data_IF_356270077433
#
_entry.id   IF_356270077433
#
_cell.length_a   1.000
_cell.length_b   1.000
_cell.length_c   1.000
_cell.angle_alpha   90.00
_cell.angle_beta   90.00
_cell.angle_gamma   90.00
#
_symmetry.space_group_name_H-M   'P 1'
#
loop_
_entity.id
_entity.type
_entity.pdbx_description
1 polymer ?
#
# COMPACT_ATOMS: atom_id res chain seq x y z
N UNK A 1 -20.67 -39.70 42.03
CA UNK A 1 -20.55 -39.08 41.35
C UNK A 1 -19.42 -38.54 41.00
N UNK A 2 -18.34 -39.61 40.84
CA UNK A 2 -17.03 -38.87 40.07
C UNK A 2 -17.17 -39.51 38.69
N UNK A 3 -18.46 -40.41 38.06
CA UNK A 3 -17.98 -40.93 36.68
C UNK A 3 -18.38 -40.05 35.75
N UNK A 4 -19.24 -38.98 36.05
CA UNK A 4 -20.21 -37.90 35.48
C UNK A 4 -19.21 -37.09 35.30
N UNK A 5 -18.60 -36.79 36.39
CA UNK A 5 -17.23 -35.64 35.83
C UNK A 5 -16.47 -35.62 34.18
N UNK A 6 -15.93 -36.83 34.71
CA UNK A 6 -14.93 -37.46 33.21
C UNK A 6 -15.82 -37.69 31.95
N UNK A 7 -16.93 -37.83 31.99
CA UNK A 7 -17.73 -37.74 30.76
C UNK A 7 -17.75 -36.78 29.85
N UNK A 8 -18.18 -35.48 30.93
CA UNK A 8 -18.60 -34.42 30.66
C UNK A 8 -17.35 -33.71 30.24
N UNK A 9 -16.32 -33.88 31.05
CA UNK A 9 -14.77 -33.27 30.53
C UNK A 9 -14.32 -33.72 29.09
N UNK A 10 -14.52 -35.18 29.08
CA UNK A 10 -13.63 -35.39 27.69
C UNK A 10 -14.95 -35.11 26.57
N UNK A 11 -16.14 -35.04 26.59
CA UNK A 11 -17.50 -34.29 25.91
C UNK A 11 -16.99 -32.70 25.94
N UNK A 12 -16.44 -32.18 26.35
CA UNK A 12 -16.17 -30.89 26.54
C UNK A 12 -15.05 -31.04 25.49
N UNK A 13 -13.75 -31.12 25.91
CA UNK A 13 -12.58 -31.64 25.35
C UNK A 13 -13.09 -31.53 23.87
N UNK A 14 -13.44 -33.06 23.07
CA UNK A 14 -13.78 -33.35 22.49
C UNK A 14 -14.22 -32.45 21.63
N UNK A 15 -15.59 -31.69 22.09
CA UNK A 15 -16.09 -30.20 20.86
C UNK A 15 -15.38 -28.98 20.64
N UNK A 16 -14.33 -29.05 21.90
CA UNK A 16 -13.48 -27.92 22.27
C UNK A 16 -12.67 -28.54 20.99
N UNK A 17 -11.77 -29.23 21.14
CA UNK A 17 -11.00 -29.92 19.91
C UNK A 17 -11.22 -29.93 18.36
N UNK A 18 -12.87 -30.12 18.11
CA UNK A 18 -13.45 -30.03 17.10
C UNK A 18 -13.30 -28.82 16.64
N UNK A 19 -14.15 -27.80 17.49
CA UNK A 19 -14.08 -26.56 17.28
C UNK A 19 -12.78 -25.72 16.96
N UNK A 20 -11.78 -25.86 17.72
CA UNK A 20 -10.03 -25.75 17.22
C UNK A 20 -10.26 -26.23 15.91
N UNK A 21 -10.07 -27.15 15.44
CA UNK A 21 -9.73 -27.80 14.27
C UNK A 21 -10.52 -27.44 13.15
N UNK A 22 -11.99 -26.78 13.38
CA UNK A 22 -13.32 -26.08 12.12
C UNK A 22 -12.53 -25.23 11.80
N UNK A 23 -11.79 -24.58 13.48
CA UNK A 23 -11.44 -22.77 13.10
C UNK A 23 -10.28 -22.63 12.70
N UNK A 24 -9.17 -23.59 12.69
CA UNK A 24 -7.68 -23.98 11.89
C UNK A 24 -8.52 -24.23 10.18
N UNK A 25 -8.96 -25.05 10.19
CA UNK A 25 -9.41 -25.57 8.72
C UNK A 25 -9.60 -23.71 8.03
N UNK A 26 -10.79 -23.17 8.87
CA UNK A 26 -11.65 -22.09 7.84
C UNK A 26 -10.73 -20.74 7.88
N UNK A 27 -9.33 -20.41 8.95
CA UNK A 27 -8.68 -19.73 9.19
C UNK A 27 -7.29 -20.22 7.69
N UNK A 28 -7.06 -21.48 7.59
CA UNK A 28 -6.13 -21.58 6.51
C UNK A 28 -7.22 -21.42 4.82
N UNK A 29 -8.04 -21.62 5.13
CA UNK A 29 -8.51 -21.32 3.09
C UNK A 29 -8.78 -20.04 3.40
N UNK A 30 -8.93 -18.85 4.14
CA UNK A 30 -9.42 -17.35 3.82
C UNK A 30 -7.79 -17.08 3.81
N UNK A 31 -6.83 -17.17 4.69
CA UNK A 31 -5.53 -17.21 4.28
C UNK A 31 -5.13 -17.51 2.92
N UNK A 32 -5.32 -18.78 2.47
CA UNK A 32 -5.10 -18.99 0.71
C UNK A 32 -5.82 -18.14 0.33
N UNK A 33 -6.63 -17.89 0.02
CA UNK A 33 -8.08 -16.53 -0.64
C UNK A 33 -7.36 -15.14 -0.49
N UNK A 34 -6.88 -14.84 0.59
CA UNK A 34 -6.36 -13.50 0.85
C UNK A 34 -5.21 -13.40 0.67
N UNK A 35 -3.82 -14.00 1.60
CA UNK A 35 -3.09 -13.85 1.33
C UNK A 35 -1.90 -14.41 0.81
N UNK A 36 -2.35 -15.89 0.72
CA UNK A 36 -1.55 -16.62 -0.10
C UNK A 36 -1.36 -16.00 -1.62
N UNK A 37 0.04 -16.01 -2.31
CA UNK A 37 0.26 -15.67 -3.29
C UNK A 37 -0.21 -16.75 -4.50
N UNK A 38 0.49 -17.71 -4.24
CA UNK A 38 0.09 -19.24 -4.85
C UNK A 38 -1.35 -19.88 -5.40
N UNK A 39 -2.30 -18.97 -5.22
CA UNK A 39 -3.90 -18.94 -5.54
C UNK A 39 -4.24 -20.33 -6.82
N UNK A 40 -3.13 -21.51 -5.95
CA UNK A 40 -3.40 -22.62 -6.92
C UNK A 40 -4.65 -23.42 -6.15
N UNK A 41 -4.99 -23.03 -5.70
CA UNK A 41 -6.25 -23.82 -4.35
C UNK A 41 -7.16 -23.10 -4.16
N UNK A 42 -7.92 -22.42 -5.62
CA UNK A 42 -9.70 -22.01 -5.39
C UNK A 42 -10.04 -23.14 -5.26
N UNK A 43 -11.16 -23.87 -4.19
CA UNK A 43 -11.84 -24.44 -4.14
C UNK A 43 -13.44 -23.84 -4.91
N UNK A 44 -13.87 -24.51 -5.85
CA UNK A 44 -15.07 -24.27 -6.46
C UNK A 44 -16.45 -22.71 -5.99
N UNK A 45 -16.49 -23.33 -5.05
CA UNK A 45 -17.49 -22.06 -4.19
C UNK A 45 -16.71 -20.15 -4.27
N UNK A 46 -15.39 -19.77 -3.85
CA UNK A 46 -15.05 -19.20 -3.45
C UNK A 46 -14.19 -18.81 -5.21
N UNK A 47 -13.86 -19.24 -6.09
CA UNK A 47 -14.41 -18.87 -7.89
C UNK A 47 -15.29 -17.99 -7.90
N UNK A 48 -16.57 -19.03 -7.90
CA UNK A 48 -17.78 -18.14 -8.08
C UNK A 48 -18.25 -16.59 -7.21
N UNK A 49 -17.31 -16.83 -5.89
CA UNK A 49 -17.18 -15.67 -5.39
C UNK A 49 -16.41 -14.37 -5.89
N UNK A 50 -15.20 -14.49 -6.17
CA UNK A 50 -14.59 -13.90 -7.06
C UNK A 50 -14.94 -13.06 -8.76
N UNK A 51 -15.85 -13.86 -9.06
CA UNK A 51 -16.35 -13.16 -10.22
C UNK A 51 -17.94 -12.28 -10.00
N UNK A 52 -18.57 -12.98 -8.66
CA UNK A 52 -19.46 -12.08 -8.45
C UNK A 52 -19.31 -10.47 -7.38
N UNK A 53 -18.17 -10.28 -6.51
CA UNK A 53 -17.04 -9.78 -6.30
C UNK A 53 -16.95 -8.52 -7.58
N UNK A 54 -17.35 -7.49 -8.20
CA UNK A 54 -16.23 -6.42 -9.18
C UNK A 54 -15.00 -6.58 -8.64
N UNK A 55 -14.40 -7.01 -7.96
CA UNK A 55 -13.56 -7.00 -7.35
C UNK A 55 -12.01 -7.29 -8.78
N UNK A 56 -12.77 -8.15 -10.15
CA UNK A 56 -11.95 -8.08 -11.02
C UNK A 56 -11.94 -6.73 -12.04
N UNK A 57 -13.18 -6.00 -11.91
CA UNK A 57 -13.22 -4.42 -12.58
C UNK A 57 -12.56 -3.42 -11.54
N UNK A 58 -12.40 -4.01 -10.42
CA UNK A 58 -11.59 -2.45 -9.45
C UNK A 58 -10.03 -3.44 -9.73
N UNK A 59 -9.50 -4.26 -10.28
CA UNK A 59 -8.37 -4.74 -10.18
C UNK A 59 -7.55 -4.12 -11.70
N UNK A 60 -8.70 -4.15 -12.74
CA UNK A 60 -8.35 -3.21 -13.97
C UNK A 60 -8.99 -2.04 -14.05
N UNK A 61 -7.69 -1.04 -13.30
CA UNK A 61 -7.51 0.06 -13.83
C UNK A 61 -7.34 -0.07 -15.39
N UNK A 62 -8.21 1.32 -16.42
CA UNK A 62 -7.92 0.96 -17.56
C UNK A 62 -7.13 2.18 -17.98
N UNK A 63 -6.08 1.52 -18.06
CA UNK A 63 -4.52 2.48 -18.11
C UNK A 63 -5.00 3.15 -19.46
N UNK A 64 -5.19 4.71 -19.52
CA UNK A 64 -5.35 5.08 -21.31
C UNK A 64 -4.13 4.68 -22.18
N UNK A 65 -4.20 4.35 -23.48
CA UNK A 65 -3.45 4.38 -24.56
C UNK A 65 -2.34 5.70 -24.60
N UNK A 66 -2.74 6.60 -24.06
CA UNK A 66 -1.79 7.75 -23.96
C UNK A 66 -0.81 7.21 -22.70
N UNK A 67 -0.84 6.82 -21.77
CA UNK A 67 -0.64 6.54 -20.45
C UNK A 67 0.16 5.55 -21.22
N UNK A 68 -0.17 4.47 -21.97
CA UNK A 68 0.84 3.11 -21.82
C UNK A 68 2.01 3.75 -22.96
N UNK A 69 1.64 4.44 -24.14
CA UNK A 69 2.33 5.37 -24.75
C UNK A 69 3.48 6.06 -24.55
N UNK A 70 3.47 6.69 -22.98
CA UNK A 70 4.15 7.48 -22.69
C UNK A 70 5.11 6.34 -21.79
N UNK A 71 4.44 5.35 -21.06
CA UNK A 71 5.61 4.57 -20.60
C UNK A 71 6.35 3.69 -21.76
N UNK A 72 5.92 3.15 -22.60
CA UNK A 72 6.60 2.60 -23.95
C UNK A 72 7.87 3.81 -24.14
N UNK A 73 7.69 4.68 -24.46
CA UNK A 73 8.77 6.01 -24.53
C UNK A 73 9.86 6.38 -23.98
N UNK A 74 9.14 6.08 -22.42
CA UNK A 74 10.39 6.40 -21.33
C UNK A 74 10.86 5.41 -20.80
N UNK A 75 11.94 5.75 -21.17
CA UNK A 75 13.43 4.82 -20.63
C UNK A 75 13.11 4.08 -18.90
N UNK A 76 12.98 2.90 -19.07
CA UNK A 76 12.33 2.27 -17.47
C UNK A 76 13.91 1.56 -17.15
N UNK A 77 14.26 1.70 -15.78
CA UNK A 77 15.38 0.25 -15.67
C UNK A 77 14.90 -0.33 -14.42
N UNK A 78 15.25 -1.25 -14.10
CA UNK A 78 15.19 -2.25 -12.55
C UNK A 78 16.13 -2.01 -11.77
N UNK A 79 15.56 -1.86 -10.46
CA UNK A 79 15.90 -1.62 -9.50
C UNK A 79 15.98 -3.24 -8.48
N UNK A 80 16.58 -3.53 -7.84
CA UNK A 80 16.44 -4.83 -7.09
C UNK A 80 16.95 -5.05 -5.83
N UNK A 81 17.02 -5.47 -4.54
CA UNK A 81 17.18 -5.29 -3.03
C UNK A 81 16.90 -6.36 -2.85
N UNK A 82 17.04 -6.19 -1.51
CA UNK A 82 16.08 -8.02 -0.46
C UNK A 82 15.99 -6.90 0.67
N UNK A 83 14.69 -7.29 1.20
CA UNK A 83 13.93 -7.37 2.24
C UNK A 83 14.96 -7.87 3.56
N UNK A 84 14.02 -7.25 4.98
CA UNK A 84 15.29 -7.49 5.98
C UNK A 84 15.46 -8.99 6.35
N UNK A 85 13.99 -9.75 5.60
CA UNK A 85 13.88 -11.25 5.73
C UNK A 85 14.47 -12.01 4.55
N UNK A 86 15.04 -11.20 3.85
CA UNK A 86 15.67 -11.87 2.71
C UNK A 86 15.12 -12.01 1.39
N UNK A 87 13.77 -11.85 1.75
CA UNK A 87 12.48 -11.62 0.23
C UNK A 87 13.02 -10.53 -0.56
N UNK A 88 13.69 -10.95 -1.84
CA UNK A 88 14.01 -10.54 -3.33
C UNK A 88 12.46 -9.28 -3.33
N UNK A 89 13.06 -8.03 -3.61
CA UNK A 89 12.55 -7.17 -4.00
C UNK A 89 12.70 -6.21 -5.65
N UNK A 90 11.64 -6.33 -5.98
CA UNK A 90 11.59 -5.69 -7.56
C UNK A 90 11.15 -4.11 -7.62
N UNK A 91 11.94 -3.09 -8.14
CA UNK A 91 11.39 -2.16 -8.41
C UNK A 91 11.30 -1.51 -10.17
N UNK A 92 10.32 -1.18 -10.47
CA UNK A 92 10.57 -0.13 -11.98
C UNK A 92 11.02 1.44 -11.23
N UNK A 93 11.64 1.74 -12.12
CA UNK A 93 12.43 3.01 -11.85
C UNK A 93 12.84 4.32 -12.96
N UNK A 94 12.24 5.00 -13.03
CA UNK A 94 11.98 6.40 -13.98
C UNK A 94 12.66 7.33 -14.06
N UNK A 95 14.06 7.70 -14.34
CA UNK A 95 14.86 8.48 -14.05
C UNK A 95 14.95 9.86 -15.51
N UNK A 96 15.00 11.09 -14.59
CA UNK A 96 14.69 11.70 -15.49
C UNK A 96 15.85 12.22 -16.04
N UNK A 97 16.00 12.68 -17.28
CA UNK A 97 17.44 13.22 -18.43
C UNK A 97 18.38 13.86 -17.82
N UNK A 98 17.97 15.04 -17.14
CA UNK A 98 18.15 16.00 -16.26
C UNK A 98 18.49 15.45 -14.74
N UNK A 99 19.81 15.89 -14.03
CA UNK A 99 19.79 15.29 -12.70
C UNK A 99 18.75 16.19 -11.73
N UNK A 100 18.01 15.31 -10.77
CA UNK A 100 16.86 15.97 -9.92
C UNK A 100 17.20 15.36 -8.62
N UNK A 101 16.76 16.09 -7.56
CA UNK A 101 17.02 15.69 -6.11
C UNK A 101 15.42 14.96 -5.75
N UNK A 102 14.48 15.35 -6.28
CA UNK A 102 12.95 15.13 -6.37
C UNK A 102 12.52 13.59 -6.98
N UNK A 103 12.42 13.07 -5.77
CA UNK A 103 11.53 11.73 -5.92
C UNK A 103 10.42 11.36 -5.08
N UNK A 104 9.83 10.34 -6.47
CA UNK A 104 8.41 9.80 -5.81
C UNK A 104 8.41 8.26 -6.03
N UNK A 105 7.81 7.51 -4.55
CA UNK A 105 7.77 5.86 -4.29
C UNK A 105 6.46 5.69 -4.88
N UNK A 106 5.96 5.15 -5.59
CA UNK A 106 4.65 5.10 -5.81
C UNK A 106 4.37 3.28 -5.78
N UNK A 107 3.24 3.27 -5.08
CA UNK A 107 3.25 1.62 -4.23
C UNK A 107 1.54 1.61 -4.25
N UNK A 108 1.85 0.39 -5.29
CA UNK A 108 0.20 -0.58 -5.73
C UNK A 108 -0.48 -0.85 -4.90
N UNK A 109 -1.90 -0.84 -5.06
CA UNK A 109 -3.08 -1.96 -4.60
C UNK A 109 -2.32 -3.38 -4.12
N UNK A 110 -3.73 -4.04 -3.74
CA UNK A 110 -3.43 -5.79 -3.55
C UNK A 110 -3.32 -6.56 -4.97
N UNK A 111 -2.82 -7.03 -5.09
CA UNK A 111 -2.77 -7.96 -5.98
C UNK A 111 -2.09 -7.94 -7.46
N UNK A 112 -2.32 -5.87 -7.76
CA UNK A 112 -1.70 -5.47 -8.87
C UNK A 112 -0.09 -5.64 -8.95
N UNK A 113 0.38 -5.13 -10.07
CA UNK A 113 1.77 -4.59 -10.43
C UNK A 113 2.21 -3.11 -10.59
N UNK A 114 3.01 -2.80 -10.87
CA UNK A 114 3.47 -1.87 -10.88
C UNK A 114 2.73 -1.07 -12.04
N UNK A 115 2.65 -1.43 -12.86
CA UNK A 115 2.29 -0.50 -14.28
C UNK A 115 0.76 0.31 -14.02
N UNK A 116 -0.10 -0.54 -13.27
CA UNK A 116 -1.39 -0.01 -12.45
C UNK A 116 -0.71 1.47 -11.56
N UNK A 117 0.29 2.29 -11.11
CA UNK A 117 0.58 3.10 -11.06
C UNK A 117 1.01 4.25 -12.10
N UNK A 118 0.94 3.68 -13.01
CA UNK A 118 1.47 4.79 -14.73
C UNK A 118 0.81 5.79 -14.34
N UNK A 119 -0.96 5.77 -14.49
CA UNK A 119 -1.91 6.74 -14.51
C UNK A 119 -1.52 8.27 -13.53
N UNK A 120 -1.06 7.57 -12.34
CA UNK A 120 -0.55 8.76 -11.04
C UNK A 120 0.88 9.08 -10.72
N UNK A 121 1.76 8.04 -11.57
CA UNK A 121 3.20 8.50 -11.67
C UNK A 121 3.24 9.34 -12.62
N UNK A 122 3.02 9.18 -14.16
CA UNK A 122 2.78 10.24 -15.07
C UNK A 122 2.74 12.09 -14.71
N UNK A 123 2.32 12.31 -14.24
CA UNK A 123 2.14 13.85 -13.52
C UNK A 123 3.37 13.92 -13.04
N UNK A 124 3.59 13.24 -11.83
CA UNK A 124 4.70 13.52 -10.96
C UNK A 124 6.15 13.46 -12.04
N UNK A 125 6.18 12.38 -13.38
CA UNK A 125 8.01 12.10 -14.13
C UNK A 125 7.41 13.81 -14.89
N UNK A 126 6.37 14.14 -15.39
CA UNK A 126 6.36 15.41 -16.27
C UNK A 126 6.95 16.89 -15.73
N UNK A 127 6.65 16.53 -14.30
CA UNK A 127 7.27 17.91 -13.27
C UNK A 127 8.59 17.79 -12.43
N UNK A 128 9.33 16.50 -13.03
CA UNK A 128 10.44 16.51 -12.92
C UNK A 128 10.71 15.52 -11.77
N UNK A 129 9.82 14.74 -11.61
CA UNK A 129 10.32 13.68 -10.37
C UNK A 129 10.97 12.70 -10.83
N UNK A 130 12.21 12.10 -10.63
CA UNK A 130 12.46 10.64 -10.50
C UNK A 130 11.15 10.04 -10.23
N UNK A 131 10.82 8.37 -10.36
CA UNK A 131 10.14 7.91 -10.38
C UNK A 131 10.77 6.45 -9.90
N UNK A 132 9.67 5.70 -8.59
CA UNK A 132 10.31 4.53 -8.22
C UNK A 132 9.17 3.77 -8.39
N UNK A 133 8.80 2.46 -8.67
CA UNK A 133 7.34 1.86 -8.08
C UNK A 133 7.85 0.60 -7.67
N UNK A 134 7.90 0.12 -6.69
CA UNK A 134 8.21 -0.77 -6.01
C UNK A 134 7.30 -2.03 -6.24
N UNK A 135 7.32 -3.22 -6.56
CA UNK A 135 6.41 -4.62 -6.73
C UNK A 135 6.62 -4.41 -5.32
N UNK A 136 4.89 -4.77 -4.54
CA UNK A 136 5.23 -5.21 -3.26
C UNK A 136 5.65 -6.58 -2.99
N UNK A 137 5.74 -7.23 -2.22
CA UNK A 137 5.56 -8.85 -2.14
C UNK A 137 5.02 -9.65 -1.97
N UNK A 138 5.18 -10.78 -2.67
CA UNK A 138 4.14 -11.35 -3.58
C UNK A 138 3.37 -11.00 -5.21
N UNK A 139 4.14 -10.00 -5.29
CA UNK A 139 3.15 -9.03 -6.38
C UNK A 139 4.51 -9.06 -7.85
N UNK A 140 4.09 -9.05 -8.85
CA UNK A 140 4.98 -9.47 -9.83
C UNK A 140 6.76 -10.09 -9.76
N UNK A 141 7.41 -9.59 -10.35
CA UNK A 141 9.20 -9.98 -10.18
C UNK A 141 9.83 -9.77 -8.71
N UNK A 142 9.00 -9.32 -7.54
CA UNK A 142 9.24 -9.43 -6.22
C UNK A 142 9.27 -10.75 -5.37
N UNK A 143 9.68 -11.10 -4.88
CA UNK A 143 9.63 -12.37 -4.01
C UNK A 143 8.28 -12.85 -3.26
N UNK A 144 8.51 -13.57 -2.17
CA UNK A 144 7.43 -13.57 -1.26
C UNK A 144 6.90 -14.39 -1.56
N UNK A 145 5.96 -15.71 -0.45
CA UNK A 145 4.93 -16.60 -1.04
C UNK A 145 3.10 -15.81 -0.65
N UNK A 146 3.05 -14.10 -0.02
CA UNK A 146 2.41 -14.07 0.35
C UNK A 146 1.82 -12.32 0.47
N UNK A 147 0.56 -12.08 0.40
CA UNK A 147 0.72 -10.11 0.56
C UNK A 147 0.63 -9.71 1.81
N UNK A 148 1.36 -8.66 1.94
CA UNK A 148 1.92 -8.02 2.99
C UNK A 148 0.79 -7.41 3.79
N UNK A 149 -0.15 -7.30 2.43
CA UNK A 149 -1.48 -6.12 3.15
C UNK A 149 -0.93 -4.43 3.97
N UNK A 150 0.23 -4.27 3.32
CA UNK A 150 0.81 -2.62 3.91
C UNK A 150 1.35 -2.95 4.72
N UNK A 151 1.39 -3.94 5.97
CA UNK A 151 1.79 -4.40 7.48
C UNK A 151 3.64 -4.35 7.03
N UNK A 152 3.78 -5.90 6.03
CA UNK A 152 5.26 -6.10 5.76
C UNK A 152 5.85 -5.38 4.51
N UNK A 153 5.05 -4.90 3.81
CA UNK A 153 5.59 -3.98 2.89
C UNK A 153 6.08 -2.44 3.28
N UNK A 154 5.30 -2.21 4.86
CA UNK A 154 6.25 -1.00 5.26
C UNK A 154 7.30 -1.11 5.05
N UNK A 155 8.12 -2.12 5.92
CA UNK A 155 9.66 -2.68 5.94
C UNK A 155 10.38 -2.17 4.48
N UNK A 156 9.72 -2.22 3.65
CA UNK A 156 10.29 -3.11 2.26
C UNK A 156 10.38 -1.58 1.55
N UNK A 157 9.50 -0.62 2.25
CA UNK A 157 9.40 1.11 1.75
C UNK A 157 10.33 2.00 2.32
N UNK A 158 10.55 1.61 3.51
CA UNK A 158 11.50 2.33 4.01
C UNK A 158 12.99 1.65 3.73
N UNK A 159 13.16 0.22 3.34
CA UNK A 159 14.34 0.09 2.29
C UNK A 159 14.53 0.60 1.29
N UNK A 160 13.60 1.07 -0.01
CA UNK A 160 13.77 1.57 -1.07
C UNK A 160 13.97 3.33 -0.50
N UNK A 161 13.54 3.71 0.57
CA UNK A 161 13.79 5.35 1.07
C UNK A 161 14.93 5.16 1.44
N UNK A 162 15.69 3.98 1.85
CA UNK A 162 16.91 4.24 2.33
C UNK A 162 18.20 4.46 1.07
N UNK A 163 17.73 3.74 0.63
CA UNK A 163 18.46 3.11 -0.57
C UNK A 163 18.78 4.32 -1.85
N UNK A 164 17.51 5.34 -1.92
CA UNK A 164 17.59 6.60 -2.53
C UNK A 164 18.19 7.51 -1.72
N UNK A 165 18.26 7.42 -0.51
CA UNK A 165 18.41 8.30 0.13
C UNK A 165 20.70 8.33 0.38
N UNK A 166 20.79 6.85 0.51
CA UNK A 166 22.07 6.55 0.17
C UNK A 166 23.13 6.95 -1.01
N UNK A 167 22.07 7.00 -2.26
CA UNK A 167 22.72 7.13 -3.49
C UNK A 167 22.90 8.92 -3.48
N UNK A 168 21.23 9.15 -3.09
CA UNK A 168 21.48 10.94 -3.26
C UNK A 168 21.11 11.42 -1.99
N UNK A 169 22.22 11.66 -0.91
CA UNK A 169 21.69 12.48 0.46
C UNK A 169 20.54 13.65 0.46
N UNK A 170 20.92 14.02 -0.33
CA UNK A 170 19.89 15.84 -0.38
C UNK A 170 18.52 15.20 -1.72
N UNK A 171 18.28 13.86 -2.05
CA UNK A 171 17.03 13.51 -2.18
C UNK A 171 15.94 14.02 -1.56
N UNK A 172 14.74 14.38 -2.12
CA UNK A 172 13.57 14.61 -1.41
C UNK A 172 12.39 13.85 -1.88
N UNK A 173 12.08 13.14 -0.86
CA UNK A 173 11.28 11.53 -1.45
C UNK A 173 9.67 11.87 -1.14
N UNK A 174 8.89 11.69 -1.88
CA UNK A 174 7.34 12.01 -2.15
C UNK A 174 6.98 10.62 -1.78
N UNK A 175 6.25 9.87 -0.92
CA UNK A 175 5.48 8.62 -0.53
C UNK A 175 4.36 8.45 -1.02
N UNK A 176 3.78 8.21 -2.39
CA UNK A 176 2.32 7.75 -2.58
C UNK A 176 1.84 6.39 -2.97
N UNK A 177 0.90 6.04 -2.09
CA UNK A 177 0.08 5.08 -2.16
C UNK A 177 -1.26 4.98 -2.28
N UNK A 178 -1.82 3.79 -3.08
CA UNK A 178 -3.04 3.50 -3.54
C UNK A 178 -3.65 1.87 -2.72
N UNK A 179 -4.64 2.13 -2.37
CA UNK A 179 -5.12 0.98 -1.75
C UNK A 179 -4.55 0.65 -0.44
N UNK A 180 -3.89 -1.04 -0.87
CA UNK A 180 -3.27 -1.32 0.59
C UNK A 180 -1.76 -0.87 -0.07
N UNK A 181 -1.38 -0.44 -0.90
CA UNK A 181 0.15 1.10 -1.00
C UNK A 181 -0.27 1.66 -0.19
N UNK A 182 -1.50 2.27 -0.07
CA UNK A 182 -1.58 3.37 0.90
C UNK A 182 -1.39 3.07 2.57
N UNK A 183 -1.99 2.23 2.83
CA UNK A 183 -1.66 1.50 4.19
C UNK A 183 -0.24 1.37 4.09
N UNK A 184 0.57 0.56 2.73
CA UNK A 184 2.14 0.20 3.18
C UNK A 184 2.92 1.94 3.70
N UNK A 185 2.56 3.33 3.18
CA UNK A 185 3.09 4.41 2.79
C UNK A 185 2.65 5.15 4.18
N UNK A 186 1.50 4.47 4.39
CA UNK A 186 1.17 5.21 6.06
C UNK A 186 1.86 5.07 7.15
N UNK A 187 1.74 3.15 6.50
CA UNK A 187 2.57 2.56 8.34
C UNK A 187 3.84 2.56 7.69
N UNK A 188 4.51 3.17 7.08
CA UNK A 188 5.83 3.42 6.77
C UNK A 188 5.97 4.85 7.74
N UNK A 189 5.56 5.42 7.24
CA UNK A 189 5.69 7.01 8.14
C UNK A 189 5.74 6.95 9.33
N UNK A 190 5.08 5.82 10.46
CA UNK A 190 5.50 6.05 11.55
C UNK A 190 6.20 5.30 12.25
N UNK A 191 7.14 4.10 11.17
CA UNK A 191 8.57 3.69 11.60
C UNK A 191 9.60 4.59 12.25
N UNK A 192 10.27 4.82 13.07
CA UNK A 192 11.49 5.26 13.95
C UNK A 192 12.79 4.99 12.81
N UNK A 193 12.54 4.63 11.59
CA UNK A 193 13.74 4.02 10.99
C UNK A 193 13.90 4.91 9.47
N UNK A 194 12.50 5.70 9.49
CA UNK A 194 12.30 6.43 7.97
C UNK A 194 12.58 7.47 8.21
N UNK A 195 13.74 7.49 6.64
CA UNK A 195 14.61 8.69 6.21
C UNK A 195 13.71 9.74 6.61
N UNK A 196 14.66 11.09 7.01
CA UNK A 196 14.55 12.30 7.29
C UNK A 196 14.13 13.30 5.71
N UNK A 197 14.40 12.83 5.22
CA UNK A 197 14.24 13.24 3.63
C UNK A 197 13.21 13.04 3.14
N UNK A 198 11.94 11.80 3.43
CA UNK A 198 10.82 11.75 3.16
C UNK A 198 9.97 13.10 3.61
N UNK A 199 9.06 13.43 2.71
CA UNK A 199 9.14 15.00 2.78
C UNK A 199 7.29 14.87 3.32
N UNK A 200 6.88 14.11 2.35
CA UNK A 200 5.37 13.97 2.35
C UNK A 200 5.05 12.86 1.70
N UNK A 201 3.56 11.98 2.26
CA UNK A 201 2.85 11.27 2.25
C UNK A 201 1.49 11.15 1.37
N UNK A 202 1.03 10.62 0.71
CA UNK A 202 -0.66 10.32 -0.75
C UNK A 202 -1.09 9.72 0.17
N UNK A 203 -1.78 9.35 0.80
CA UNK A 203 -2.80 8.31 0.85
C UNK A 203 -4.25 8.23 0.31
N UNK A 204 -4.31 7.24 -0.60
CA UNK A 204 -5.45 7.51 -1.34
C UNK A 204 -6.20 6.06 -1.20
N UNK A 205 -7.07 5.87 -0.70
CA UNK A 205 -8.60 4.96 -0.29
C UNK A 205 -7.28 4.10 0.87
N UNK A 206 -6.94 4.27 1.49
CA UNK A 206 -6.24 3.34 2.94
C UNK A 206 -7.73 3.19 3.66
N UNK A 207 -7.05 1.79 4.44
CA UNK A 207 -8.09 1.29 5.72
C UNK A 207 -7.31 1.93 6.94
N UNK A 208 -8.18 1.42 7.80
CA UNK A 208 -7.77 2.51 8.95
C UNK A 208 -7.40 1.07 10.13
N UNK A 209 -7.98 0.07 10.00
CA UNK A 209 -6.90 -1.21 10.56
C UNK A 209 -7.95 -2.66 10.16
N UNK A 210 -6.98 -3.10 9.77
CA UNK A 210 -7.08 -4.68 8.89
C UNK A 210 -7.96 -5.57 9.64
N UNK A 211 -7.94 -5.30 10.85
CA UNK A 211 -8.82 -6.22 11.90
C UNK A 211 -10.37 -5.46 11.50
N UNK A 212 -10.47 -4.38 11.50
CA UNK A 212 -11.94 -3.86 10.70
C UNK A 212 -12.38 -4.00 9.84
N UNK A 213 -11.25 -3.94 8.50
CA UNK A 213 -11.67 -4.35 7.15
C UNK A 213 -12.50 -6.09 7.02
N UNK A 214 -11.38 -6.54 7.68
CA UNK A 214 -11.70 -7.93 7.59
C UNK A 214 -12.76 -8.33 8.41
N UNK A 215 -13.43 -7.74 9.48
CA UNK A 215 -14.49 -8.02 10.23
C UNK A 215 -15.79 -7.34 9.35
N UNK A 216 -15.27 -6.48 8.09
CA UNK A 216 -16.63 -5.97 7.76
C UNK A 216 -16.48 -6.84 6.54
N UNK A 217 -15.92 -7.32 5.73
CA UNK A 217 -15.46 -8.16 4.34
C UNK A 217 -16.76 -9.14 5.05
N UNK A 218 -15.80 -10.23 6.00
CA UNK A 218 -16.15 -11.32 6.43
C UNK A 218 -17.40 -11.38 6.85
N UNK A 219 -18.24 -10.55 6.94
CA UNK A 219 -19.60 -10.01 7.74
C UNK A 219 -20.59 -10.08 6.98
N UNK A 220 -20.12 -9.09 5.19
CA UNK A 220 -20.67 -9.11 4.29
C UNK A 220 -20.74 -10.71 3.42
N UNK A 221 -19.77 -11.33 3.37
CA UNK A 221 -19.29 -12.52 2.63
C UNK A 221 -18.88 -13.12 3.32
N UNK A 222 -18.79 -13.52 4.46
CA UNK A 222 -18.03 -14.76 5.10
C UNK A 222 -19.00 -15.83 5.10
N UNK A 223 -18.68 -17.17 5.67
CA UNK A 223 -19.56 -18.23 6.23
C UNK A 223 -20.74 -17.93 6.83
N UNK A 224 -21.76 -18.25 6.62
CA UNK A 224 -23.16 -18.26 7.14
C UNK A 224 -23.50 -18.86 8.31
N UNK A 225 -24.16 -18.03 9.28
CA UNK A 225 -23.51 -18.79 10.85
C UNK A 225 -22.52 -18.58 11.91
N UNK A 226 -21.38 -18.20 11.33
CA UNK A 226 -20.35 -18.20 11.40
C UNK A 226 -19.66 -16.83 11.96
N UNK A 227 -19.63 -16.02 13.34
CA UNK A 227 -19.47 -14.30 13.46
C UNK A 227 -18.24 -14.23 12.69
N UNK A 228 -18.06 -12.84 11.91
CA UNK A 228 -17.26 -12.23 12.01
C UNK A 228 -15.73 -12.16 12.25
N UNK A 229 -15.92 -11.92 13.67
CA UNK A 229 -14.97 -11.85 14.45
C UNK A 229 -13.67 -13.12 14.67
N UNK A 230 -14.35 -13.94 15.07
CA UNK A 230 -13.95 -15.38 14.85
C UNK A 230 -13.63 -15.59 14.06
N UNK A 231 -13.74 -15.75 12.45
CA UNK A 231 -13.14 -15.76 11.25
C UNK A 231 -11.99 -14.93 11.06
N UNK A 232 -12.14 -13.62 11.64
CA UNK A 232 -11.02 -12.63 11.17
C UNK A 232 -9.90 -12.85 12.33
N UNK A 233 -10.13 -13.90 13.15
CA UNK A 233 -9.35 -13.81 14.66
C UNK A 233 -9.10 -15.46 13.84
N UNK A 234 -9.18 -16.49 13.23
CA UNK A 234 -8.46 -17.52 12.84
C UNK A 234 -7.59 -17.19 11.73
N UNK A 235 -8.12 -16.55 10.69
CA UNK A 235 -7.02 -16.08 9.53
C UNK A 235 -6.09 -14.92 9.99
N UNK A 236 -5.90 -14.05 10.71
CA UNK A 236 -4.47 -13.73 11.97
C UNK A 236 -3.79 -14.49 12.35
N UNK A 237 -4.45 -15.35 12.97
CA UNK A 237 -3.08 -16.32 13.65
C UNK A 237 -2.86 -17.61 13.02
N UNK A 238 -3.26 -17.69 11.83
CA UNK A 238 -2.92 -18.51 10.85
C UNK A 238 -1.90 -17.44 10.01
N UNK A 239 -2.36 -16.31 9.62
CA UNK A 239 -1.26 -15.38 8.99
C UNK A 239 -0.18 -15.35 9.70
N UNK A 240 -0.07 -15.08 11.19
CA UNK A 240 1.08 -15.10 11.87
C UNK A 240 2.14 -16.38 11.77
N UNK A 241 1.24 -17.15 12.17
CA UNK A 241 2.23 -18.75 11.88
C UNK A 241 2.88 -18.83 10.31
N UNK A 242 1.85 -18.21 8.96
CA UNK A 242 2.56 -18.67 7.91
C UNK A 242 3.12 -17.65 7.37
N UNK A 243 3.06 -16.24 8.03
CA UNK A 243 3.69 -14.79 7.22
C UNK A 243 3.91 -14.17 8.16
N UNK A 244 4.42 -14.47 9.61
CA UNK A 244 4.99 -13.76 10.30
C UNK A 244 3.92 -12.48 11.01
N UNK A 245 2.94 -11.95 10.54
CA UNK A 245 2.36 -10.97 10.85
C UNK A 245 0.80 -11.19 11.93
N UNK A 246 0.39 -10.22 12.39
CA UNK A 246 -1.15 -10.70 12.44
C UNK A 246 -1.76 -9.19 11.89
N UNK A 247 -3.19 -9.56 11.83
CA UNK A 247 -4.19 -8.80 11.50
C UNK A 247 -4.37 -7.27 12.44
N UNK A 248 -3.88 -7.69 14.05
CA UNK A 248 -4.04 -6.62 14.98
C UNK A 248 -2.69 -6.10 14.74
N UNK A 249 -1.57 -6.03 14.15
CA UNK A 249 -0.39 -5.37 13.82
C UNK A 249 -0.72 -4.57 12.86
N UNK A 250 -0.83 -4.86 11.89
CA UNK A 250 -1.82 -4.05 10.43
C UNK A 250 -2.76 -3.36 11.05
N UNK A 251 -2.11 -2.12 11.66
CA UNK A 251 -3.06 -0.49 11.86
C UNK A 251 -2.49 0.00 11.49
N UNK A 252 -3.30 0.97 10.53
CA UNK A 252 -2.70 2.27 9.36
C UNK A 252 -3.16 3.39 10.59
N UNK A 253 -3.72 3.46 11.39
CA UNK A 253 -3.71 4.47 12.94
C UNK A 253 -3.23 4.75 13.57
N UNK A 254 -2.21 3.36 14.10
CA UNK A 254 -1.72 3.46 15.10
C UNK A 254 0.01 3.71 14.49
N UNK A 255 0.04 3.58 13.27
CA UNK A 255 1.18 4.14 13.06
C UNK A 255 1.19 5.53 12.22
N UNK A 256 0.05 5.85 11.96
CA UNK A 256 0.15 7.62 11.71
C UNK A 256 -0.27 8.28 12.66
N UNK A 257 -0.18 7.89 13.74
CA UNK A 257 -0.24 8.42 15.44
C UNK A 257 1.48 8.61 15.71
N UNK A 258 2.01 7.65 15.59
CA UNK A 258 3.75 8.18 15.35
C UNK A 258 4.29 8.90 14.49
N UNK A 259 3.51 9.44 13.19
CA UNK A 259 4.02 10.08 12.26
C UNK A 259 3.99 11.15 12.19
N UNK A 260 5.19 12.28 12.07
CA UNK A 260 5.11 13.19 12.09
C UNK A 260 5.77 13.54 10.81
N UNK A 261 5.66 13.40 9.67
CA UNK A 261 5.47 13.29 8.00
C UNK A 261 4.37 14.03 7.44
N UNK A 262 4.44 15.06 6.93
CA UNK A 262 3.18 15.78 6.33
C UNK A 262 2.42 14.48 5.75
N UNK A 263 1.11 14.57 5.82
CA UNK A 263 0.16 13.84 4.95
C UNK A 263 -1.09 14.57 4.67
N UNK A 264 -1.21 13.83 3.17
CA UNK A 264 -2.72 13.88 2.53
C UNK A 264 -3.40 12.73 2.39
N UNK A 265 -4.18 12.44 3.00
CA UNK A 265 -5.51 11.31 3.07
C UNK A 265 -6.71 11.91 1.81
N UNK A 266 -6.78 10.83 1.25
CA UNK A 266 -7.35 10.82 -0.27
C UNK A 266 -8.42 9.63 -0.57
N UNK A 267 -9.95 9.96 -0.97
CA UNK A 267 -10.80 9.10 -0.52
C UNK A 267 -11.85 9.04 -1.57
N UNK A 268 -12.45 7.96 -1.68
CA UNK A 268 -13.99 8.22 -2.46
C UNK A 268 -15.06 8.62 -1.70
N UNK A 269 -16.15 8.96 -1.80
CA UNK A 269 -17.34 9.01 -0.86
C UNK A 269 -18.43 7.88 -0.71
N UNK A 270 -18.23 7.06 -2.25
CA UNK A 270 -18.91 6.01 -2.50
C UNK A 270 -17.41 4.72 -2.15
N UNK A 271 -16.86 4.41 -1.43
CA UNK A 271 -15.84 3.30 -1.47
C UNK A 271 -16.90 2.17 -0.52
N UNK A 272 -17.32 0.82 -1.76
CA UNK A 272 -17.90 0.19 -0.94
C UNK A 272 -16.58 -1.26 0.09
N UNK A 273 -15.50 -0.84 -0.53
CA UNK A 273 -14.43 -1.94 -0.49
C UNK A 273 -14.30 -1.01 1.15
N UNK A 274 -13.44 -0.18 1.19
CA UNK A 274 -12.69 0.66 2.24
C UNK A 274 -13.97 1.94 2.37
N UNK A 275 -14.59 1.69 3.53
CA UNK A 275 -15.81 2.95 3.90
C UNK A 275 -14.88 3.97 4.04
N UNK A 276 -15.76 5.53 3.57
CA UNK A 276 -14.81 6.81 4.42
C UNK A 276 -14.53 6.89 5.42
N UNK A 277 -15.44 5.97 6.46
CA UNK A 277 -15.28 6.75 7.70
C UNK A 277 -13.78 6.16 8.16
N UNK A 278 -13.03 4.92 7.27
CA UNK A 278 -11.48 4.65 7.37
C UNK A 278 -10.67 5.94 7.34
N UNK A 279 -11.39 6.82 6.43
CA UNK A 279 -10.33 7.62 6.25
C UNK A 279 -10.17 8.73 6.87
N UNK A 280 -11.26 8.94 8.09
CA UNK A 280 -11.47 9.86 8.88
C UNK A 280 -10.83 9.75 9.96
N UNK A 281 -11.16 8.38 10.45
CA UNK A 281 -10.69 7.92 11.79
C UNK A 281 -9.04 7.93 11.46
N UNK A 282 -8.06 7.82 10.07
CA UNK A 282 -6.41 7.97 9.84
C UNK A 282 -6.36 9.32 9.82
N UNK A 283 -7.09 10.53 9.68
CA UNK A 283 -7.21 11.55 9.62
C UNK A 283 -7.07 12.42 10.94
N UNK A 284 -7.93 11.93 11.68
CA UNK A 284 -8.18 12.10 13.16
C UNK A 284 -7.11 11.94 14.00
N UNK A 285 -6.35 10.34 13.61
CA UNK A 285 -5.54 9.94 14.07
C UNK A 285 -4.09 10.43 14.11
N UNK A 286 -3.89 10.97 13.30
CA UNK A 286 -2.44 11.94 12.77
C UNK A 286 -1.77 12.61 13.33
N UNK A 287 -0.84 12.82 13.91
CA UNK A 287 0.30 12.97 14.58
C UNK A 287 1.10 14.17 13.66
N UNK A 288 0.81 14.97 12.31
CA UNK A 288 1.31 15.54 11.47
C UNK A 288 1.07 16.67 11.31
N UNK A 289 1.21 17.24 10.55
CA UNK A 289 0.59 18.46 9.34
C UNK A 289 -0.37 17.37 8.36
N UNK A 290 -1.10 17.87 8.24
CA UNK A 290 -2.00 16.79 7.64
C UNK A 290 -3.62 17.77 6.79
N UNK A 291 -3.79 16.86 5.79
CA UNK A 291 -5.03 17.33 4.83
C UNK A 291 -5.95 16.24 4.45
N UNK A 292 -7.41 16.43 3.92
CA UNK A 292 -8.02 15.61 3.36
C UNK A 292 -8.45 15.87 2.67
N UNK A 293 -9.09 15.05 1.33
CA UNK A 293 -9.91 15.26 0.24
C UNK A 293 -10.97 14.01 0.28
N UNK A 294 -11.93 14.13 0.47
CA UNK A 294 -12.61 13.27 -0.23
C UNK A 294 -13.80 13.73 -1.48
N UNK A 295 -14.10 12.65 -2.32
CA UNK A 295 -14.76 12.69 -3.79
C UNK A 295 -16.00 11.94 -3.56
N UNK A 296 -16.61 13.09 -3.37
CA UNK A 296 -18.19 11.96 -3.21
C UNK A 296 -18.47 11.17 -4.17
N UNK A 297 -18.48 11.62 -5.13
CA UNK A 297 -18.66 10.12 -6.10
C UNK A 297 -18.07 8.96 -6.54
N UNK A 298 -16.61 9.17 -5.87
CA UNK A 298 -15.85 7.91 -6.17
C UNK A 298 -16.03 7.18 -5.71
N UNK A 299 -16.11 5.79 -6.02
CA UNK A 299 -15.21 4.47 -5.79
C UNK A 299 -13.84 3.74 -5.56
N UNK A 300 -14.06 2.87 -4.61
CA UNK A 300 -12.44 2.30 -4.29
C UNK A 300 -11.50 2.94 -5.50
N UNK A 301 -10.69 3.99 -5.39
CA UNK A 301 -9.30 3.91 -6.00
C UNK A 301 -9.57 4.83 -7.35
N UNK A 302 -10.69 5.51 -7.36
CA UNK A 302 -11.36 5.97 -8.03
C UNK A 302 -11.11 7.73 -8.17
N UNK A 303 -10.87 8.03 -6.92
CA UNK A 303 -11.17 9.19 -7.16
C UNK A 303 -10.37 10.32 -8.13
N UNK A 304 -9.08 10.28 -8.32
CA UNK A 304 -8.57 10.30 -9.42
C UNK A 304 -9.28 10.56 -11.11
N UNK A 305 -9.64 9.38 -11.13
CA UNK A 305 -10.31 9.33 -12.05
C UNK A 305 -11.77 10.16 -12.20
N UNK A 306 -12.82 10.27 -11.24
CA UNK A 306 -13.98 10.94 -10.87
C UNK A 306 -13.83 12.13 -10.70
N UNK A 307 -12.11 13.16 -10.45
CA UNK A 307 -12.17 14.74 -10.65
C UNK A 307 -10.76 14.81 -10.86
N UNK A 308 -10.43 14.59 -12.23
CA UNK A 308 -8.64 14.45 -12.36
C UNK A 308 -8.16 16.13 -11.74
N UNK A 309 -8.92 16.81 -12.27
CA UNK A 309 -8.54 18.39 -12.29
C UNK A 309 -8.03 18.65 -11.03
N UNK A 310 -9.25 18.76 -10.31
CA UNK A 310 -9.54 18.59 -8.30
C UNK A 310 -8.00 17.99 -7.83
N UNK A 311 -8.18 16.76 -7.91
CA UNK A 311 -7.01 15.77 -7.71
C UNK A 311 -5.41 15.90 -7.89
N UNK A 312 -5.34 16.76 -9.03
CA UNK A 312 -4.12 16.56 -9.27
C UNK A 312 -3.61 18.51 -8.97
N UNK A 313 -4.50 19.67 -9.16
CA UNK A 313 -4.70 20.77 -8.38
C UNK A 313 -4.08 20.48 -6.37
N UNK A 314 -4.98 20.10 -5.97
CA UNK A 314 -4.26 19.54 -4.57
C UNK A 314 -3.49 18.85 -4.25
N UNK A 315 -3.01 17.24 -5.25
CA UNK A 315 -1.94 16.71 -4.51
C UNK A 315 -0.57 17.43 -5.07
N UNK A 316 -0.73 18.64 -6.17
CA UNK A 316 0.20 19.67 -6.36
C UNK A 316 -0.01 20.44 -4.93
N UNK A 317 -0.89 21.34 -4.93
CA UNK A 317 -0.81 22.23 -3.73
C UNK A 317 -0.12 22.09 -2.64
N UNK A 318 -0.61 20.35 -2.23
CA UNK A 318 -0.21 19.56 -0.67
C UNK A 318 1.14 19.49 -0.69
N UNK A 319 1.75 19.10 -2.07
CA UNK A 319 3.36 18.73 -2.46
C UNK A 319 4.19 19.87 -2.33
N UNK A 320 3.74 20.90 -3.13
CA UNK A 320 4.49 22.17 -2.90
C UNK A 320 4.70 22.86 -1.09
N UNK A 321 3.93 22.87 -0.50
CA UNK A 321 3.90 23.15 1.34
C UNK A 321 4.96 22.14 1.73
N UNK A 322 5.36 21.06 1.59
CA UNK A 322 6.34 20.29 1.84
C UNK A 322 7.38 20.57 1.45
N UNK A 323 7.38 20.16 0.07
CA UNK A 323 9.50 20.30 -0.18
C UNK A 323 9.70 21.91 -0.10
N UNK A 324 11.10 22.02 0.22
CA UNK A 324 11.84 23.51 -0.08
C UNK A 324 11.59 23.75 -1.16
N UNK A 325 11.34 25.38 -1.20
CA UNK A 325 11.54 26.28 -2.64
C UNK A 325 12.80 25.40 -3.09
N UNK A 326 12.56 25.41 -4.52
CA UNK A 326 13.67 24.96 -5.25
C UNK A 326 14.78 26.12 -5.41
N UNK A 327 15.61 26.44 -5.05
CA UNK A 327 16.99 26.93 -4.94
C UNK A 327 17.54 26.80 -6.67
N UNK A 328 17.20 27.61 -7.37
CA UNK A 328 17.82 27.36 -8.81
C UNK A 328 19.45 26.99 -8.34
N UNK A 329 20.27 25.82 -8.66
CA UNK A 329 21.53 26.21 -8.64
C UNK A 329 22.06 26.94 -9.75
N UNK A 330 22.33 27.95 -9.39
CA UNK A 330 22.52 29.09 -10.29
C UNK A 330 24.15 29.10 -10.14
N UNK A 331 25.07 28.01 -9.15
CA UNK A 331 26.24 27.71 -9.67
C UNK A 331 26.55 26.62 -10.16
N UNK A 332 25.40 26.32 -11.17
CA UNK A 332 25.89 25.20 -12.27
C UNK A 332 25.73 26.16 -13.62
N UNK A 333 24.55 27.40 -13.48
CA UNK A 333 24.74 28.57 -14.33
C UNK A 333 26.02 29.01 -14.83
N UNK A 334 26.72 29.52 -13.72
CA UNK A 334 27.86 30.34 -13.66
C UNK A 334 28.83 29.50 -14.25
N UNK A 335 28.72 27.99 -13.74
CA UNK A 335 29.89 27.51 -14.86
C UNK A 335 29.41 27.16 -16.21
N UNK A 336 28.42 27.00 -16.83
CA UNK A 336 28.12 26.70 -17.88
C UNK A 336 28.44 28.12 -18.63
N UNK A 337 28.36 29.62 -18.32
CA UNK A 337 28.61 30.71 -18.51
C UNK A 337 30.24 30.74 -18.62
N UNK A 338 31.00 29.94 -17.32
CA UNK A 338 31.96 30.39 -17.58
C UNK A 338 33.03 29.86 -18.72
N UNK A 339 32.40 28.32 -18.83
CA UNK A 339 33.10 27.50 -19.76
C UNK A 339 32.86 27.91 -20.97
N UNK A 340 31.85 28.05 -21.65
CA UNK A 340 31.49 29.30 -22.97
C UNK A 340 32.46 30.44 -22.45
N UNK A 341 32.94 31.22 -22.01
CA UNK A 341 33.51 32.38 -22.01
C UNK A 341 35.04 32.32 -22.31
N UNK A 342 35.55 31.37 -21.93
CA UNK A 342 37.33 30.48 -22.16
C UNK A 342 36.89 30.08 -23.70
N UNK A 343 35.89 29.65 -24.04
CA UNK A 343 36.28 29.26 -25.57
C UNK A 343 36.35 30.48 -26.87
N UNK A 344 36.17 31.64 -26.53
CA UNK A 344 36.60 32.83 -27.42
C UNK A 344 37.58 33.68 -26.51
#
# INVERSE_FOLDING_TARGET
>A
MTQNWDEKLKTTMAIAAAGTGFMAAAGNILYDYIINRSQKYMFGPLKKYKESVKVGEFLRMDISEETMDWAEKTTITQRQTHAYDGTSLNAYCFEQPKPTQRWLIAVHGYGQSASAMFPFVKPFYETGYNVLIPECRGCGRSGGNYYGLGWADRMDIVKWCRLISADQPRAEIVLFGLSTGADAVLMASGEDNLPSNVRCVIADSAYSRLTDLSNLILKKHGMPGMPSGLLTFSVSLVTYLRAGYSFMQASAVNQVAKSHTPTLFIHGGEDELFPVEMCYELYEAADCTKDIMIIEQASHGYAMFAAYDKYWERVKQFVTTCLPAVKEDTSYVSRIKKRFRKSN
#
